data_IF_490307239016
#
_entry.id   IF_490307239016
#
_cell.length_a   1.000
_cell.length_b   1.000
_cell.length_c   1.000
_cell.angle_alpha   90.00
_cell.angle_beta   90.00
_cell.angle_gamma   90.00
#
_symmetry.space_group_name_H-M   'P 1'
#
loop_
_entity.id
_entity.type
_entity.pdbx_description
1 polymer ?
#
# COMPACT_ATOMS: atom_id res chain seq x y z
N UNK A 1 62.19 10.55 -1.27
CA UNK A 1 61.70 11.44 -0.58
C UNK A 1 60.16 12.07 -1.43
N UNK A 2 59.88 11.86 -2.87
CA UNK A 2 59.13 11.99 -3.63
C UNK A 2 58.06 11.11 -3.53
N UNK A 3 57.57 10.03 -3.14
CA UNK A 3 56.71 8.66 -3.04
C UNK A 3 56.00 9.52 -1.70
N UNK A 4 56.77 9.95 -0.48
CA UNK A 4 55.90 10.07 0.58
C UNK A 4 55.32 11.60 0.40
N UNK A 5 55.79 12.32 -0.45
CA UNK A 5 55.01 13.66 -0.36
C UNK A 5 53.67 13.64 -1.10
N UNK A 6 53.99 12.42 -2.11
CA UNK A 6 52.24 12.17 -2.65
C UNK A 6 51.51 11.82 -2.46
N UNK A 7 51.80 10.67 -0.89
CA UNK A 7 50.81 10.11 -0.10
C UNK A 7 49.97 10.99 0.65
N UNK A 8 50.97 12.34 1.14
CA UNK A 8 50.45 12.98 2.14
C UNK A 8 49.01 14.12 1.58
N UNK A 9 49.72 14.22 -0.04
CA UNK A 9 48.90 15.47 -0.45
C UNK A 9 47.34 14.74 -0.96
N UNK A 10 47.84 13.31 -1.40
CA UNK A 10 46.60 12.81 -1.78
C UNK A 10 45.43 12.37 -0.50
N UNK A 11 46.17 11.92 0.79
CA UNK A 11 45.87 12.00 2.31
C UNK A 11 44.69 13.34 2.89
N UNK A 12 45.34 14.15 2.16
CA UNK A 12 44.65 15.48 2.93
C UNK A 12 43.50 15.83 2.16
N UNK A 13 43.53 15.87 0.22
CA UNK A 13 42.92 15.79 -0.90
C UNK A 13 41.10 15.18 -0.01
N UNK A 14 41.99 14.22 0.10
CA UNK A 14 40.53 12.92 0.93
C UNK A 14 39.99 13.55 1.77
N UNK A 15 40.90 13.62 2.31
CA UNK A 15 40.18 13.87 4.31
C UNK A 15 39.56 15.90 4.00
N UNK A 16 40.04 16.70 3.34
CA UNK A 16 39.05 17.43 2.54
C UNK A 16 37.91 17.53 1.87
N UNK A 17 38.02 16.10 1.07
CA UNK A 17 36.39 15.87 0.24
C UNK A 17 35.85 15.06 1.36
N UNK A 18 36.04 14.07 2.17
CA UNK A 18 34.72 14.06 3.47
C UNK A 18 34.70 14.98 4.51
N UNK A 19 35.45 15.88 4.64
CA UNK A 19 34.84 17.09 5.37
C UNK A 19 33.48 18.09 4.41
N UNK A 20 33.98 18.42 3.62
CA UNK A 20 33.22 18.93 2.41
C UNK A 20 31.91 18.14 1.97
N UNK A 21 31.91 16.91 1.89
CA UNK A 21 30.35 16.07 2.06
C UNK A 21 30.05 15.75 2.98
N UNK A 22 30.65 15.52 4.59
CA UNK A 22 30.32 15.42 5.63
C UNK A 22 29.85 17.11 6.34
N UNK A 23 29.49 17.92 5.60
CA UNK A 23 29.07 18.91 5.91
C UNK A 23 26.81 18.83 6.04
N UNK A 24 26.99 18.45 7.29
CA UNK A 24 25.37 18.16 7.06
C UNK A 24 24.46 19.59 6.63
N UNK A 25 23.86 19.54 5.46
CA UNK A 25 23.19 20.52 4.94
C UNK A 25 21.98 21.12 6.09
N UNK A 26 22.64 21.82 7.01
CA UNK A 26 21.75 22.62 7.76
C UNK A 26 21.09 23.97 7.52
N UNK A 27 20.23 23.31 6.97
CA UNK A 27 19.05 24.38 6.32
C UNK A 27 17.89 24.00 5.83
N UNK A 28 17.38 22.90 7.20
CA UNK A 28 16.63 23.00 7.03
C UNK A 28 15.69 24.36 8.18
N UNK A 29 15.02 24.94 7.55
CA UNK A 29 14.01 25.93 7.64
C UNK A 29 13.08 24.57 8.13
N UNK A 30 12.85 25.16 9.02
CA UNK A 30 11.93 24.18 10.28
C UNK A 30 10.28 24.71 9.47
N UNK A 31 9.89 24.20 7.94
CA UNK A 31 8.44 23.92 7.65
C UNK A 31 8.48 22.84 8.50
N UNK A 32 7.39 23.10 9.52
CA UNK A 32 6.93 21.89 10.17
C UNK A 32 6.19 21.15 9.17
N UNK A 33 6.63 19.58 8.64
CA UNK A 33 6.35 19.34 7.84
C UNK A 33 5.08 18.76 7.98
N UNK A 34 3.86 18.52 8.00
CA UNK A 34 2.68 18.27 7.67
C UNK A 34 2.74 16.83 7.22
N UNK A 35 3.44 15.96 8.09
CA UNK A 35 3.44 14.49 7.98
C UNK A 35 2.09 13.73 7.74
N UNK A 36 2.06 12.54 7.46
CA UNK A 36 0.81 11.80 7.33
C UNK A 36 0.80 11.22 8.56
N UNK A 37 -0.71 11.31 9.28
CA UNK A 37 -0.82 10.59 10.37
C UNK A 37 -1.54 9.65 10.64
N UNK A 38 -1.78 8.59 11.51
CA UNK A 38 -2.85 7.94 12.09
C UNK A 38 -2.90 7.46 13.21
N UNK A 39 -3.77 7.10 13.75
CA UNK A 39 -4.22 7.21 15.18
C UNK A 39 -3.45 5.62 15.32
N UNK A 40 -4.17 4.52 14.50
CA UNK A 40 -3.32 3.16 14.46
C UNK A 40 -2.88 2.77 13.43
N UNK A 41 -1.81 1.40 13.07
CA UNK A 41 -1.74 0.80 11.83
C UNK A 41 -2.81 0.89 10.37
N UNK A 42 -3.95 0.15 11.15
CA UNK A 42 -4.95 0.10 10.37
C UNK A 42 -6.46 1.16 10.43
N UNK A 43 -6.31 2.32 10.87
CA UNK A 43 -7.01 3.33 10.77
C UNK A 43 -6.46 4.62 9.53
N UNK A 44 -7.62 4.97 9.28
CA UNK A 44 -7.30 5.98 7.46
C UNK A 44 -6.47 6.87 7.85
N UNK A 45 -5.72 7.03 7.02
CA UNK A 45 -4.56 7.82 6.88
C UNK A 45 -4.88 9.80 6.78
N UNK A 46 -4.60 10.33 7.64
CA UNK A 46 -5.12 11.65 8.23
C UNK A 46 -4.02 12.92 7.33
N UNK A 47 -4.31 13.45 6.52
CA UNK A 47 -3.84 14.98 6.29
C UNK A 47 -4.55 15.94 5.95
N UNK A 48 -4.30 17.05 5.41
CA UNK A 48 -4.85 18.37 5.47
C UNK A 48 -5.86 17.85 4.18
N UNK A 49 -7.19 18.16 4.46
CA UNK A 49 -7.64 19.32 5.84
C UNK A 49 -7.80 18.48 7.06
N UNK A 50 -7.28 17.13 7.23
CA UNK A 50 -7.84 17.24 8.70
C UNK A 50 -6.51 16.97 9.06
N UNK A 51 -6.57 16.65 10.65
CA UNK A 51 -5.22 16.62 11.09
C UNK A 51 -5.82 16.18 12.60
N UNK A 52 -4.93 15.31 13.49
CA UNK A 52 -4.95 14.45 14.70
C UNK A 52 -4.22 15.57 15.37
N UNK A 53 -5.24 16.02 16.12
CA UNK A 53 -5.16 17.47 17.43
C UNK A 53 -3.55 17.15 18.12
N UNK A 54 -4.06 15.74 19.02
CA UNK A 54 -2.53 15.60 19.50
C UNK A 54 -1.59 15.74 19.54
N UNK A 55 -1.31 15.04 17.91
CA UNK A 55 0.39 14.67 17.04
C UNK A 55 0.51 15.55 16.27
N UNK A 56 -0.25 16.28 16.05
CA UNK A 56 0.22 17.64 14.22
C UNK A 56 -0.66 18.78 14.70
N UNK A 57 0.45 20.19 15.08
CA UNK A 57 0.16 21.56 15.02
C UNK A 57 -0.74 21.85 14.19
N UNK A 58 -1.34 23.02 14.49
CA UNK A 58 -2.98 23.69 13.99
C UNK A 58 -2.41 24.08 12.68
N UNK A 59 -1.47 24.20 11.88
CA UNK A 59 -1.02 24.87 10.81
C UNK A 59 -0.93 23.10 9.88
N UNK A 60 -1.03 21.75 10.03
CA UNK A 60 -1.68 21.44 9.01
C UNK A 60 -3.13 20.42 9.32
N UNK A 61 -3.81 21.57 9.80
CA UNK A 61 -5.41 21.37 9.72
C UNK A 61 -6.14 22.21 9.31
N UNK A 62 -7.33 22.38 8.68
CA UNK A 62 -7.72 22.89 8.20
C UNK A 62 -8.73 23.40 9.97
N UNK A 63 -9.54 24.59 10.08
CA UNK A 63 -10.82 25.25 10.67
C UNK A 63 -11.71 23.97 10.91
N UNK A 64 -11.91 23.13 11.79
CA UNK A 64 -13.27 22.29 11.92
C UNK A 64 -13.41 21.16 11.68
N UNK A 65 -11.60 20.45 11.19
CA UNK A 65 -11.54 19.26 10.72
C UNK A 65 -10.49 19.03 11.67
N UNK A 66 -10.42 19.37 12.86
CA UNK A 66 -9.74 18.07 13.90
C UNK A 66 -10.52 16.76 14.58
N UNK A 67 -9.61 15.88 14.23
CA UNK A 67 -9.55 14.81 14.40
C UNK A 67 -8.76 13.88 16.17
N UNK A 68 -9.31 13.00 16.73
CA UNK A 68 -8.36 12.72 18.02
C UNK A 68 -8.34 11.23 17.74
N UNK A 69 -7.40 10.46 18.53
CA UNK A 69 -7.22 9.08 19.16
C UNK A 69 -7.88 8.91 20.25
N UNK A 70 -8.91 7.84 20.10
CA UNK A 70 -8.91 7.09 21.75
C UNK A 70 -8.28 6.08 22.62
N UNK A 71 -8.22 5.79 23.29
CA UNK A 71 -7.06 4.96 24.05
C UNK A 71 -7.55 3.46 23.41
N UNK A 72 -8.39 3.01 22.56
CA UNK A 72 -8.41 1.96 21.60
C UNK A 72 -7.75 2.04 20.00
N UNK A 73 -7.32 3.72 19.84
CA UNK A 73 -6.26 3.90 18.50
C UNK A 73 -7.65 4.06 17.75
N UNK A 74 -8.49 4.13 18.02
CA UNK A 74 -9.46 4.62 16.71
C UNK A 74 -9.49 6.01 16.67
N UNK A 75 -9.97 6.26 15.45
CA UNK A 75 -10.32 7.70 14.81
C UNK A 75 -11.18 8.02 14.89
N UNK A 76 -11.37 9.19 16.11
CA UNK A 76 -12.50 10.30 16.26
C UNK A 76 -12.85 11.49 15.61
N UNK A 77 -13.74 11.79 15.28
CA UNK A 77 -14.60 13.61 15.17
C UNK A 77 -15.28 13.66 15.82
N UNK A 78 -15.50 14.79 16.19
CA UNK A 78 -16.53 15.30 17.11
C UNK A 78 -17.06 16.83 16.06
N UNK A 79 -18.53 16.88 16.00
CA UNK A 79 -19.58 17.36 15.82
C UNK A 79 -20.13 18.01 16.64
N UNK A 80 -20.10 19.57 16.42
CA UNK A 80 -20.83 20.43 17.29
C UNK A 80 -21.58 19.85 18.23
N UNK A 81 -23.05 19.27 17.56
CA UNK A 81 -24.53 19.58 17.93
C UNK A 81 -24.58 17.63 18.38
N UNK A 82 -23.53 17.32 17.69
CA UNK A 82 -24.22 15.66 17.40
C UNK A 82 -23.10 14.94 18.07
N UNK A 83 -21.96 15.50 19.37
CA UNK A 83 -21.24 13.95 19.82
C UNK A 83 -19.78 14.35 19.05
N UNK A 84 -19.77 12.52 19.61
CA UNK A 84 -18.41 11.97 19.12
C UNK A 84 -18.65 11.12 17.99
N UNK A 85 -18.09 10.67 17.08
CA UNK A 85 -18.20 9.51 15.67
C UNK A 85 -16.44 8.97 15.49
N UNK A 86 -16.44 8.04 15.28
CA UNK A 86 -15.86 6.77 14.91
C UNK A 86 -15.78 7.09 13.12
N UNK A 87 -14.02 8.01 12.81
CA UNK A 87 -14.05 7.70 11.27
C UNK A 87 -13.69 6.47 10.70
N UNK A 88 -14.80 5.87 9.62
CA UNK A 88 -14.36 4.87 9.14
C UNK A 88 -13.56 4.56 7.95
N UNK A 89 -13.24 5.99 7.10
CA UNK A 89 -12.79 6.13 6.00
C UNK A 89 -13.24 7.66 5.65
N UNK A 90 -11.95 8.06 4.68
CA UNK A 90 -11.76 9.44 4.18
C UNK A 90 -11.61 9.38 2.88
N UNK A 91 -12.26 9.59 1.56
CA UNK A 91 -11.84 10.13 0.64
C UNK A 91 -11.37 11.89 0.32
N UNK A 92 -10.20 11.55 0.04
CA UNK A 92 -9.49 13.04 -0.31
C UNK A 92 -9.98 13.51 -1.70
N UNK A 93 -10.30 12.73 -2.48
CA UNK A 93 -10.24 12.78 -3.83
C UNK A 93 -11.72 13.86 -4.36
N UNK A 94 -12.64 13.08 -3.39
CA UNK A 94 -13.71 13.05 -3.88
C UNK A 94 -14.31 13.89 -2.56
N UNK A 95 -13.70 14.12 -1.18
CA UNK A 95 -13.99 15.18 -0.49
C UNK A 95 -15.22 14.68 0.51
N UNK A 96 -15.33 13.06 0.73
CA UNK A 96 -15.92 12.16 1.66
C UNK A 96 -15.44 11.81 2.70
N UNK A 97 -16.37 11.32 3.93
CA UNK A 97 -16.20 10.77 4.98
C UNK A 97 -17.31 9.71 5.46
N UNK A 98 -16.83 9.15 6.12
CA UNK A 98 -17.56 7.58 6.39
C UNK A 98 -17.79 7.86 8.19
N UNK A 99 -18.74 8.06 8.79
CA UNK A 99 -18.94 7.92 10.25
C UNK A 99 -19.79 7.18 10.64
N UNK A 100 -19.43 6.66 11.81
CA UNK A 100 -20.03 6.13 12.66
C UNK A 100 -20.35 6.11 14.15
N UNK A 101 -20.81 5.70 14.86
CA UNK A 101 -21.19 5.58 16.52
C UNK A 101 -19.77 5.09 17.16
N UNK A 102 -19.57 5.36 17.65
CA UNK A 102 -18.36 4.80 18.79
C UNK A 102 -18.97 3.67 19.71
N UNK A 103 -20.17 3.83 19.86
CA UNK A 103 -20.78 2.96 21.10
C UNK A 103 -21.89 2.00 19.97
N UNK A 104 -21.60 1.57 18.95
CA UNK A 104 -22.35 0.71 18.18
C UNK A 104 -23.94 0.77 18.07
N UNK A 105 -24.70 2.04 18.39
CA UNK A 105 -25.63 2.56 18.35
C UNK A 105 -25.87 4.23 17.37
N UNK A 106 -25.65 3.63 16.12
CA UNK A 106 -25.58 5.18 15.36
C UNK A 106 -27.20 5.24 15.21
N UNK A 107 -28.13 4.47 15.01
CA UNK A 107 -29.91 4.59 14.99
C UNK A 107 -30.41 5.65 16.16
N UNK A 108 -29.52 5.35 17.13
CA UNK A 108 -30.01 6.58 18.34
C UNK A 108 -29.58 7.89 18.40
N UNK A 109 -27.91 8.10 17.71
CA UNK A 109 -27.85 9.47 17.72
C UNK A 109 -28.65 10.02 16.42
N UNK A 110 -28.78 9.01 15.08
CA UNK A 110 -29.45 9.68 13.91
C UNK A 110 -30.72 10.25 14.48
N UNK A 111 -31.58 9.39 15.62
CA UNK A 111 -32.98 9.87 15.91
C UNK A 111 -33.28 10.76 17.22
N UNK A 112 -32.33 11.43 17.78
CA UNK A 112 -32.22 12.07 18.92
C UNK A 112 -31.09 13.16 18.80
N UNK A 113 -29.89 13.28 18.23
CA UNK A 113 -28.82 14.47 18.34
C UNK A 113 -27.70 14.93 16.82
N UNK A 114 -28.78 14.03 15.25
CA UNK A 114 -27.85 14.24 14.40
C UNK A 114 -28.40 15.54 13.87
N UNK A 115 -27.63 16.39 13.86
CA UNK A 115 -27.50 17.81 13.57
C UNK A 115 -26.11 18.31 13.26
N UNK A 116 -25.76 18.06 11.92
CA UNK A 116 -24.75 18.70 11.53
C UNK A 116 -24.37 20.32 11.54
N UNK A 117 -25.22 21.35 12.28
CA UNK A 117 -25.08 22.38 11.91
C UNK A 117 -23.99 22.79 12.56
N UNK A 118 -23.64 24.37 11.94
CA UNK A 118 -22.21 24.64 13.06
C UNK A 118 -20.55 23.69 12.60
N UNK A 119 -21.11 22.78 11.63
CA UNK A 119 -20.05 21.73 11.20
C UNK A 119 -19.31 22.38 9.56
N UNK A 120 -18.45 22.03 9.13
CA UNK A 120 -18.35 22.04 7.41
C UNK A 120 -18.61 20.86 7.07
N UNK A 121 -19.34 19.96 7.29
CA UNK A 121 -19.74 18.59 6.88
C UNK A 121 -21.35 18.92 6.52
N UNK A 122 -21.36 18.11 5.52
CA UNK A 122 -22.91 17.94 4.99
C UNK A 122 -22.88 16.52 4.61
N UNK A 123 -24.52 15.72 4.53
CA UNK A 123 -24.66 15.04 4.14
C UNK A 123 -24.62 14.45 2.39
N UNK A 124 -23.85 13.83 1.81
CA UNK A 124 -24.12 13.44 0.14
C UNK A 124 -25.12 13.49 -0.33
N UNK A 125 -25.79 12.06 0.30
CA UNK A 125 -27.41 12.10 -0.05
C UNK A 125 -28.19 12.13 1.64
N UNK A 126 -29.88 12.31 1.15
CA UNK A 126 -30.68 12.33 2.53
C UNK A 126 -31.75 11.64 2.11
N UNK A 127 -32.26 10.72 2.79
CA UNK A 127 -33.38 9.79 2.96
C UNK A 127 -33.93 10.60 4.10
N UNK A 128 -35.44 10.47 3.98
CA UNK A 128 -35.93 10.42 5.44
C UNK A 128 -36.47 9.21 5.89
N UNK A 129 -35.80 8.76 7.00
CA UNK A 129 -36.75 8.13 7.93
C UNK A 129 -37.92 7.95 9.02
N UNK A 130 -38.75 7.31 9.24
CA UNK A 130 -39.77 7.17 9.98
C UNK A 130 -39.65 6.35 11.07
N UNK A 131 -39.40 6.38 12.53
CA UNK A 131 -39.16 5.47 13.50
C UNK A 131 -40.32 5.15 14.29
N UNK A 132 -40.63 4.11 14.20
CA UNK A 132 -42.16 3.11 14.93
C UNK A 132 -41.27 2.59 15.71
N UNK A 133 -42.44 2.60 17.46
CA UNK A 133 -42.31 1.65 18.33
C UNK A 133 -43.59 1.14 18.71
N UNK A 134 -43.16 -0.30 18.57
CA UNK A 134 -44.48 -1.03 18.29
C UNK A 134 -44.34 -2.32 19.67
N UNK A 135 -45.60 -2.04 20.74
CA UNK A 135 -45.80 -2.65 21.69
C UNK A 135 -45.83 -4.32 21.68
N UNK A 136 -45.49 -5.27 20.45
CA UNK A 136 -45.55 -6.73 20.63
C UNK A 136 -44.53 -6.95 19.58
N UNK A 137 -44.33 -8.54 19.46
CA UNK A 137 -43.28 -8.95 18.34
C UNK A 137 -44.34 -8.92 17.09
N UNK A 138 -44.20 -7.86 16.13
CA UNK A 138 -44.52 -7.61 14.87
C UNK A 138 -43.84 -8.82 14.48
N UNK A 139 -44.13 -10.02 13.61
CA UNK A 139 -43.70 -10.68 12.77
C UNK A 139 -44.27 -10.19 10.90
N UNK A 140 -44.02 -8.38 10.76
CA UNK A 140 -44.08 -8.08 9.70
C UNK A 140 -43.15 -7.90 8.91
N UNK A 141 -41.97 -9.44 8.79
CA UNK A 141 -40.81 -8.74 8.02
C UNK A 141 -39.86 -7.82 8.24
N UNK A 142 -40.54 -6.87 9.15
CA UNK A 142 -39.16 -5.90 9.42
C UNK A 142 -38.24 -6.17 10.17
N UNK A 143 -36.83 -5.44 9.98
CA UNK A 143 -35.40 -5.31 10.72
C UNK A 143 -35.72 -4.34 11.59
N UNK A 144 -36.11 -5.16 13.02
CA UNK A 144 -35.63 -4.07 14.06
C UNK A 144 -34.58 -3.46 14.69
N UNK A 145 -34.18 -2.64 15.32
CA UNK A 145 -33.20 -1.40 15.43
C UNK A 145 -32.82 -1.88 17.02
N UNK A 146 -31.67 -3.06 16.89
CA UNK A 146 -31.86 -4.46 18.42
C UNK A 146 -31.42 -3.06 19.45
N UNK A 147 -30.00 -1.99 19.01
CA UNK A 147 -29.75 -1.36 20.06
C UNK A 147 -30.87 -0.01 20.52
N UNK A 148 -31.90 -0.16 20.02
CA UNK A 148 -33.17 1.09 20.46
C UNK A 148 -34.43 -0.09 21.00
N UNK A 149 -34.37 -1.21 20.77
CA UNK A 149 -35.56 -2.05 20.93
C UNK A 149 -35.19 -2.92 22.26
N UNK A 150 -36.18 -3.80 22.92
CA UNK A 150 -36.32 -4.18 24.30
C UNK A 150 -37.18 -5.58 24.48
N UNK A 151 -37.35 -6.46 25.44
CA UNK A 151 -38.05 -7.48 24.71
C UNK A 151 -39.52 -7.54 25.26
N UNK A 152 -40.00 -5.87 25.71
CA UNK A 152 -41.25 -5.61 25.79
C UNK A 152 -41.63 -4.20 24.60
N UNK A 153 -40.76 -4.25 23.61
CA UNK A 153 -40.87 -3.71 22.51
C UNK A 153 -39.89 -3.33 21.12
N UNK A 154 -40.04 -3.33 19.92
CA UNK A 154 -39.47 -3.11 18.78
C UNK A 154 -39.51 -1.76 18.26
N UNK A 155 -38.58 -1.68 17.77
CA UNK A 155 -37.98 -0.11 17.47
C UNK A 155 -37.43 -0.53 15.77
N UNK A 156 -38.61 -0.01 15.03
CA UNK A 156 -37.56 0.24 13.44
C UNK A 156 -37.53 1.18 12.76
N UNK A 157 -37.36 1.34 11.66
CA UNK A 157 -37.36 2.97 10.78
C UNK A 157 -37.30 2.23 9.25
N UNK A 158 -38.41 2.91 8.41
CA UNK A 158 -39.00 2.61 7.28
C UNK A 158 -38.79 3.97 6.37
N UNK A 159 -38.51 4.50 5.32
CA UNK A 159 -38.82 5.11 4.14
C UNK A 159 -40.15 4.77 3.18
N UNK A 160 -40.76 3.83 3.54
CA UNK A 160 -41.61 3.85 2.52
C UNK A 160 -43.03 4.21 3.19
N UNK A 161 -43.69 4.75 2.18
CA UNK A 161 -44.45 5.55 2.21
C UNK A 161 -46.29 4.56 2.61
N UNK A 162 -46.15 3.67 2.04
CA UNK A 162 -47.21 2.84 2.25
C UNK A 162 -46.90 1.89 4.17
N UNK A 163 -45.36 1.88 4.37
CA UNK A 163 -45.71 1.22 5.19
C UNK A 163 -45.94 2.31 6.34
N UNK A 164 -45.56 3.58 6.35
CA UNK A 164 -45.60 4.57 7.02
C UNK A 164 -47.29 4.77 7.22
N UNK A 165 -47.47 4.51 6.53
CA UNK A 165 -49.47 4.75 5.59
C UNK A 165 -49.66 3.45 7.02
N UNK A 166 -50.13 2.69 6.89
CA UNK A 166 -50.06 1.04 7.55
C UNK A 166 -50.06 1.21 9.31
N UNK A 167 -49.30 1.93 9.49
CA UNK A 167 -48.88 2.05 10.82
C UNK A 167 -48.83 3.16 11.58
N UNK A 168 -49.41 4.46 10.99
CA UNK A 168 -49.89 5.62 11.28
C UNK A 168 -51.70 5.58 11.47
N UNK A 169 -52.06 4.14 11.41
CA UNK A 169 -53.36 4.52 11.73
C UNK A 169 -53.90 4.37 13.35
N UNK A 170 -55.04 4.64 13.91
CA UNK A 170 -55.13 4.63 15.27
C UNK A 170 -55.61 3.50 15.72
N UNK A 171 -55.55 1.86 15.13
CA UNK A 171 -55.40 0.85 15.20
C UNK A 171 -54.22 0.20 15.21
N UNK A 172 -53.07 0.69 14.86
CA UNK A 172 -51.77 -0.23 14.77
C UNK A 172 -51.58 0.05 16.52
N UNK A 173 -50.78 -1.27 17.03
CA UNK A 173 -49.87 -1.71 17.98
C UNK A 173 -48.57 -0.55 17.95
N UNK A 174 -48.02 0.05 17.20
CA UNK A 174 -47.13 0.76 16.40
C UNK A 174 -47.12 2.46 16.70
N UNK A 175 -46.24 3.00 17.60
CA UNK A 175 -46.57 4.34 17.86
C UNK A 175 -45.48 5.40 17.09
N UNK A 176 -45.65 6.36 16.13
CA UNK A 176 -44.57 6.68 15.32
C UNK A 176 -43.89 7.69 16.69
N UNK A 177 -42.18 7.41 16.86
CA UNK A 177 -41.09 8.17 17.48
C UNK A 177 -41.16 9.79 16.17
N UNK A 178 -40.79 9.39 15.68
CA UNK A 178 -40.19 10.69 14.73
C UNK A 178 -39.62 10.70 13.21
N UNK A 179 -40.05 11.55 12.24
CA UNK A 179 -39.57 11.34 11.19
C UNK A 179 -37.92 12.25 11.12
N UNK A 180 -36.72 11.66 10.52
CA UNK A 180 -34.98 12.47 10.33
C UNK A 180 -34.77 12.10 8.73
N UNK A 181 -34.42 13.10 8.44
CA UNK A 181 -33.82 13.15 7.49
C UNK A 181 -32.47 12.75 7.71
N UNK A 182 -31.53 11.44 7.09
CA UNK A 182 -30.83 10.99 7.30
C UNK A 182 -29.96 10.94 6.59
N UNK A 183 -28.20 11.32 6.17
CA UNK A 183 -27.31 10.91 5.78
C UNK A 183 -27.15 9.43 5.17
N UNK A 184 -27.46 9.08 3.93
CA UNK A 184 -27.31 7.61 3.42
C UNK A 184 -26.04 8.12 2.22
N UNK A 185 -25.50 6.22 2.41
CA UNK A 185 -24.36 6.35 1.48
C UNK A 185 -24.87 6.46 -0.19
N UNK A 186 -25.38 5.91 -0.28
CA UNK A 186 -26.28 6.03 -1.91
C UNK A 186 -28.14 6.52 -2.03
N UNK A 187 -28.31 7.11 -2.78
CA UNK A 187 -30.17 7.08 -2.72
C UNK A 187 -30.36 5.87 -3.32
N UNK A 188 -31.63 5.55 -2.59
CA UNK A 188 -32.22 4.35 -2.78
C UNK A 188 -33.79 5.05 -3.82
N UNK A 189 -32.89 4.11 -5.02
CA UNK A 189 -34.26 4.71 -5.93
C UNK A 189 -36.00 3.90 -5.56
N UNK A 190 -35.44 3.06 -4.69
CA UNK A 190 -36.85 2.43 -4.15
C UNK A 190 -37.38 2.91 -2.88
N UNK A 191 -38.28 2.05 -2.03
CA UNK A 191 -38.69 2.56 -0.83
C UNK A 191 -38.15 1.58 0.53
N UNK A 192 -37.53 2.19 0.90
CA UNK A 192 -36.70 0.76 1.79
C UNK A 192 -38.18 0.36 3.16
N UNK A 193 -38.28 -0.73 2.78
CA UNK A 193 -39.46 -1.72 4.08
C UNK A 193 -39.18 -1.26 5.53
N UNK A 194 -37.70 -1.61 5.30
CA UNK A 194 -37.13 -1.26 7.11
C UNK A 194 -35.61 -1.12 7.12
N UNK A 195 -34.99 -0.43 7.91
CA UNK A 195 -33.42 -0.66 8.00
C UNK A 195 -33.37 -0.49 9.10
N UNK A 196 -32.22 -1.18 10.15
CA UNK A 196 -31.51 -1.12 11.08
C UNK A 196 -30.58 0.31 11.31
N UNK A 197 -30.31 1.06 10.25
CA UNK A 197 -29.76 2.41 10.26
C UNK A 197 -28.32 2.08 10.89
N UNK A 198 -27.71 1.09 10.76
CA UNK A 198 -26.46 0.70 10.73
C UNK A 198 -25.11 1.12 10.10
N UNK A 199 -25.64 1.28 8.81
CA UNK A 199 -24.51 1.72 7.71
C UNK A 199 -24.33 2.83 8.02
N UNK A 200 -23.05 3.44 7.64
CA UNK A 200 -21.82 4.80 7.80
C UNK A 200 -22.49 5.67 7.00
N UNK A 201 -22.88 6.99 7.97
CA UNK A 201 -22.69 8.51 7.83
C UNK A 201 -22.17 8.62 6.97
N UNK A 202 -22.73 8.91 5.25
CA UNK A 202 -21.53 9.73 4.19
C UNK A 202 -21.91 11.39 4.35
N UNK A 203 -20.99 11.88 4.82
CA UNK A 203 -20.81 13.17 4.63
C UNK A 203 -19.74 13.60 3.17
N UNK A 204 -19.47 14.72 2.91
CA UNK A 204 -19.07 15.87 2.66
C UNK A 204 -18.59 17.06 2.79
N UNK A 205 -17.39 17.61 2.21
CA UNK A 205 -17.28 19.04 2.54
C UNK A 205 -16.87 19.77 1.32
N UNK A 206 -17.11 21.27 1.07
CA UNK A 206 -16.87 22.29 -0.25
C UNK A 206 -15.70 22.53 0.27
N UNK A 207 -15.70 23.42 1.75
CA UNK A 207 -14.31 23.83 1.33
C UNK A 207 -13.39 23.53 2.99
N UNK A 208 -11.78 23.13 2.69
CA UNK A 208 -11.29 23.75 1.66
C UNK A 208 -11.17 22.66 0.35
N UNK A 209 -11.29 22.61 -1.23
CA UNK A 209 -11.69 22.47 -2.15
C UNK A 209 -10.57 21.75 -2.71
N UNK A 210 -10.12 20.67 -2.06
CA UNK A 210 -8.38 19.89 -2.74
C UNK A 210 -8.43 18.83 -3.39
N UNK A 211 -9.53 18.24 -3.72
CA UNK A 211 -10.22 17.18 -4.38
C UNK A 211 -9.30 17.38 -6.26
N UNK A 212 -9.45 18.69 -6.76
CA UNK A 212 -7.81 18.53 -7.78
C UNK A 212 -6.79 18.68 -7.53
N UNK A 213 -6.08 19.17 -6.38
CA UNK A 213 -4.90 19.13 -6.10
C UNK A 213 -4.55 16.93 -5.97
N UNK A 214 -5.18 16.34 -5.56
CA UNK A 214 -5.67 15.24 -4.57
C UNK A 214 -5.12 14.32 -6.01
N UNK A 215 -6.45 14.50 -7.29
CA UNK A 215 -6.30 13.85 -8.65
C UNK A 215 -5.13 14.05 -9.44
N UNK A 216 -4.70 15.26 -9.19
CA UNK A 216 -3.08 15.17 -9.84
C UNK A 216 -1.60 14.97 -8.81
N UNK A 217 -2.30 14.10 -7.76
CA UNK A 217 -1.31 13.73 -6.71
C UNK A 217 -0.39 14.70 -6.03
N UNK A 218 -0.76 15.58 -5.97
CA UNK A 218 -0.23 16.62 -5.17
C UNK A 218 -1.06 17.07 -3.58
N UNK A 219 -0.30 17.31 -2.87
CA UNK A 219 -0.77 17.10 -1.26
C UNK A 219 -1.38 18.81 -0.96
N UNK A 220 -2.56 19.15 -0.29
CA UNK A 220 -3.17 20.36 -0.32
C UNK A 220 -2.49 21.00 1.52
N UNK A 221 -2.48 22.23 1.66
CA UNK A 221 -1.60 22.56 2.52
C UNK A 221 -2.18 24.08 2.80
N UNK A 222 -1.56 24.75 3.66
CA UNK A 222 -1.31 26.19 3.97
C UNK A 222 0.04 26.57 3.14
N UNK A 223 0.44 27.93 2.46
CA UNK A 223 0.87 28.24 1.67
C UNK A 223 2.01 29.27 3.15
N UNK A 224 1.42 29.31 4.17
CA UNK A 224 2.40 29.37 5.06
C UNK A 224 1.87 29.00 6.52
N UNK A 225 2.12 29.09 8.02
CA UNK A 225 1.57 29.42 8.86
C UNK A 225 0.86 30.46 9.49
N UNK A 226 1.19 31.58 8.80
CA UNK A 226 0.70 33.15 8.84
C UNK A 226 -0.67 33.24 7.96
N UNK A 227 -0.98 32.29 7.08
CA UNK A 227 -1.28 32.76 5.55
C UNK A 227 -2.62 31.45 5.48
N UNK A 228 -3.90 31.93 5.55
CA UNK A 228 -5.18 30.95 5.26
C UNK A 228 -5.36 30.95 4.02
N UNK A 229 -4.06 30.59 2.88
CA UNK A 229 -4.34 30.63 1.33
C UNK A 229 -3.86 29.14 1.24
N UNK A 230 -4.60 28.60 0.35
CA UNK A 230 -4.77 26.92 0.04
C UNK A 230 -3.39 27.04 -0.81
N UNK A 231 -2.57 26.12 -0.58
CA UNK A 231 -1.91 25.55 -2.07
C UNK A 231 -1.82 24.49 -2.60
N UNK A 232 -1.85 23.69 -3.59
CA UNK A 232 -1.76 22.37 -3.97
C UNK A 232 0.40 22.30 -3.85
N UNK A 233 0.80 21.18 -3.00
CA UNK A 233 2.35 21.06 -3.00
C UNK A 233 2.36 20.11 -4.08
N UNK A 234 3.58 19.45 -4.77
CA UNK A 234 3.60 18.10 -5.11
C UNK A 234 4.70 17.44 -3.84
N UNK A 235 4.52 16.56 -3.70
CA UNK A 235 5.22 15.79 -2.48
C UNK A 235 6.50 15.63 -3.77
N UNK A 236 7.54 16.12 -3.67
CA UNK A 236 8.74 15.65 -4.14
C UNK A 236 9.17 13.67 -3.87
N UNK A 237 8.70 13.17 -4.88
CA UNK A 237 8.32 11.70 -4.97
C UNK A 237 10.31 11.52 -4.28
N UNK A 238 9.87 10.97 -2.67
CA UNK A 238 10.82 10.49 -2.04
C UNK A 238 11.90 10.08 -2.48
N UNK A 239 13.21 10.48 -2.62
CA UNK A 239 14.15 9.56 -3.48
C UNK A 239 14.33 9.20 -5.08
N UNK A 240 13.43 9.80 -6.14
CA UNK A 240 13.91 9.79 -7.60
C UNK A 240 14.69 11.16 -7.70
N UNK A 241 16.14 11.09 -7.37
CA UNK A 241 17.17 12.44 -8.11
C UNK A 241 16.74 12.34 -9.58
N UNK A 242 16.06 13.68 -10.36
CA UNK A 242 15.85 14.09 -11.69
C UNK A 242 16.90 12.97 -12.31
N UNK A 243 16.34 12.55 -13.19
CA UNK A 243 17.17 11.85 -14.57
C UNK A 243 18.70 12.38 -14.85
N UNK A 244 18.55 13.21 -15.44
CA UNK A 244 19.73 14.31 -15.16
C UNK A 244 20.67 14.75 -14.01
N UNK A 245 20.13 14.39 -12.80
CA UNK A 245 21.31 14.48 -11.40
C UNK A 245 21.75 13.18 -11.44
N UNK A 246 20.90 12.22 -11.55
CA UNK A 246 21.54 10.49 -11.60
C UNK A 246 22.54 10.37 -12.39
N UNK A 247 22.38 10.58 -13.50
CA UNK A 247 23.35 10.76 -14.41
C UNK A 247 24.46 11.31 -14.29
N UNK A 248 24.73 12.32 -13.73
CA UNK A 248 26.07 13.60 -12.99
C UNK A 248 26.59 13.19 -12.41
N UNK A 249 25.57 12.23 -11.64
CA UNK A 249 26.46 11.67 -9.97
C UNK A 249 27.30 10.39 -10.27
N UNK A 250 26.15 9.71 -11.27
CA UNK A 250 26.76 8.30 -11.98
C UNK A 250 28.44 8.50 -12.80
N UNK A 251 27.75 9.64 -13.23
CA UNK A 251 28.94 10.10 -14.98
C UNK A 251 30.52 10.86 -13.89
N UNK A 252 29.75 11.87 -13.09
CA UNK A 252 30.84 12.77 -12.59
C UNK A 252 31.49 12.01 -11.57
N UNK A 253 30.75 10.89 -10.38
CA UNK A 253 30.97 10.46 -9.11
C UNK A 253 31.63 9.40 -9.50
N UNK A 254 30.46 8.59 -9.94
CA UNK A 254 30.82 6.72 -9.78
C UNK A 254 31.87 6.16 -10.67
N UNK A 255 31.97 6.84 -11.88
CA UNK A 255 33.10 6.03 -12.74
C UNK A 255 34.40 6.93 -12.18
N UNK A 256 34.43 7.60 -11.96
CA UNK A 256 35.83 7.92 -11.67
C UNK A 256 36.27 7.26 -10.25
N UNK A 257 35.69 6.67 -9.56
CA UNK A 257 35.70 6.52 -8.01
C UNK A 257 36.11 4.87 -8.17
N UNK A 258 34.71 4.59 -9.08
CA UNK A 258 35.13 3.08 -9.66
C UNK A 258 36.51 2.76 -10.36
N UNK A 259 37.39 3.58 -11.63
CA UNK A 259 38.31 3.89 -11.85
C UNK A 259 39.69 3.60 -11.02
N UNK A 260 39.32 4.99 -10.02
CA UNK A 260 40.08 5.34 -8.88
C UNK A 260 40.58 3.50 -8.30
N UNK A 261 39.39 3.15 -7.51
CA UNK A 261 39.19 1.63 -7.27
C UNK A 261 40.20 0.30 -7.68
N UNK A 262 39.92 0.35 -9.02
CA UNK A 262 40.37 -0.60 -10.19
C UNK A 262 41.72 -0.65 -9.83
N UNK A 263 42.31 0.82 -10.00
CA UNK A 263 43.39 1.34 -10.40
C UNK A 263 44.71 0.30 -8.82
N UNK A 264 43.58 0.95 -7.88
CA UNK A 264 44.09 0.70 -6.24
C UNK A 264 43.99 -0.57 -6.00
N UNK A 265 43.30 -1.87 -6.46
CA UNK A 265 43.22 -3.30 -6.58
C UNK A 265 44.77 -3.79 -8.18
N UNK A 266 44.25 -3.22 -8.89
CA UNK A 266 45.82 -3.57 -9.64
C UNK A 266 47.17 -3.35 -9.28
N UNK A 267 47.07 -1.59 -8.45
CA UNK A 267 48.59 -1.59 -7.61
C UNK A 267 49.24 -3.07 -6.67
N UNK A 268 47.87 -2.87 -5.72
CA UNK A 268 48.01 -3.98 -4.53
C UNK A 268 47.90 -5.04 -5.15
N UNK A 269 47.54 -5.57 -6.04
CA UNK A 269 47.68 -7.26 -6.77
C UNK A 269 49.38 -6.95 -7.79
N UNK A 270 49.63 -6.08 -8.05
CA UNK A 270 51.08 -5.82 -8.35
C UNK A 270 52.03 -6.08 -7.58
N UNK A 271 52.06 -5.28 -6.13
CA UNK A 271 52.44 -5.25 -5.00
C UNK A 271 52.60 -7.25 -4.51
N UNK A 272 51.52 -7.76 -4.42
CA UNK A 272 51.34 -9.26 -4.05
C UNK A 272 52.15 -9.94 -5.38
N UNK A 273 51.80 -9.39 -6.05
CA UNK A 273 52.48 -10.89 -7.41
C UNK A 273 53.97 -10.15 -7.50
N UNK A 274 54.84 -9.01 -7.23
CA UNK A 274 55.87 -9.00 -6.97
C UNK A 274 56.80 -9.24 -5.46
N UNK A 275 55.86 -9.14 -4.45
CA UNK A 275 56.17 -10.35 -3.43
C UNK A 275 56.19 -11.72 -3.60
N UNK A 276 55.37 -12.62 -4.09
CA UNK A 276 55.15 -13.94 -4.12
C UNK A 276 56.41 -14.29 -5.17
N UNK A 277 57.06 -13.70 -6.14
CA UNK A 277 58.03 -13.86 -7.37
C UNK A 277 59.27 -13.22 -6.28
N UNK A 278 59.46 -13.35 -5.46
CA UNK A 278 60.76 -12.77 -4.27
C UNK A 278 61.21 -14.48 -3.42
N UNK A 279 59.84 -15.39 -3.66
CA UNK A 279 60.22 -16.34 -2.43
C UNK A 279 59.46 -17.96 -3.90
N UNK A 280 60.26 -18.55 -4.74
CA UNK A 280 60.20 -19.27 -5.03
C UNK A 280 61.41 -20.09 -5.30
N UNK A 281 62.04 -21.33 -4.36
CA UNK A 281 63.01 -22.40 -4.67
C UNK A 281 61.92 -23.01 -6.30
N UNK A 282 62.84 -23.58 -6.97
CA UNK A 282 62.30 -24.25 -8.15
C UNK A 282 61.93 -25.51 -7.68
N UNK A 283 60.86 -26.42 -8.12
CA UNK A 283 60.37 -27.66 -7.34
C UNK A 283 59.38 -28.23 -8.88
N UNK A 284 60.02 -28.83 -9.87
CA UNK A 284 59.20 -29.72 -10.64
C UNK A 284 58.67 -30.78 -9.69
N UNK A 285 57.22 -31.10 -10.57
CA UNK A 285 56.98 -32.31 -10.62
C UNK A 285 55.68 -32.61 -10.75
N UNK A 286 55.19 -32.85 -11.64
CA UNK A 286 53.76 -34.48 -12.87
C UNK A 286 52.36 -33.79 -12.17
N UNK A 287 51.36 -34.11 -13.40
CA UNK A 287 49.97 -33.59 -13.33
C UNK A 287 49.36 -34.65 -12.72
N UNK A 288 48.66 -34.96 -11.95
CA UNK A 288 47.33 -35.58 -11.41
C UNK A 288 46.01 -34.67 -11.09
N UNK A 289 45.32 -35.65 -12.23
CA UNK A 289 44.03 -34.97 -12.70
C UNK A 289 42.85 -35.03 -11.16
N UNK A 290 42.42 -34.13 -10.67
CA UNK A 290 41.30 -34.46 -9.90
C UNK A 290 40.39 -33.43 -10.07
N UNK A 291 39.09 -33.60 -10.95
CA UNK A 291 37.84 -32.85 -11.13
C UNK A 291 37.28 -32.07 -9.98
N UNK A 292 37.35 -30.54 -10.10
CA UNK A 292 36.79 -30.01 -8.98
C UNK A 292 35.20 -29.97 -9.37
N UNK A 293 34.05 -29.67 -8.25
CA UNK A 293 33.16 -29.91 -8.77
C UNK A 293 32.49 -28.55 -9.17
N UNK A 294 32.27 -27.82 -10.67
CA UNK A 294 31.68 -26.95 -10.72
C UNK A 294 30.49 -26.77 -10.08
N UNK A 295 29.88 -25.61 -9.26
CA UNK A 295 28.85 -25.23 -9.17
C UNK A 295 28.41 -24.29 -10.32
N UNK A 296 27.58 -25.33 -11.09
CA UNK A 296 26.48 -24.52 -12.01
C UNK A 296 25.62 -24.14 -10.69
N UNK A 297 25.05 -22.83 -10.92
CA UNK A 297 23.90 -22.01 -10.52
C UNK A 297 22.68 -22.15 -10.91
N UNK A 298 22.91 -22.55 -12.33
CA UNK A 298 21.90 -22.36 -12.72
C UNK A 298 21.59 -24.33 -13.63
N UNK A 299 20.43 -24.46 -14.75
CA UNK A 299 20.43 -25.42 -15.54
C UNK A 299 21.04 -25.55 -16.72
N UNK A 300 21.42 -26.40 -17.56
CA UNK A 300 22.11 -26.99 -18.80
C UNK A 300 21.23 -26.51 -19.75
N UNK A 301 20.93 -26.13 -20.62
CA UNK A 301 20.25 -25.61 -21.93
C UNK A 301 19.57 -26.46 -22.43
N UNK A 302 19.87 -28.59 -22.61
CA UNK A 302 19.31 -29.61 -22.89
C UNK A 302 18.67 -29.89 -22.03
N UNK A 303 18.58 -29.71 -20.70
CA UNK A 303 17.41 -29.62 -19.36
C UNK A 303 16.52 -28.81 -19.12
N UNK A 304 16.61 -27.52 -19.47
CA UNK A 304 15.64 -26.47 -19.86
C UNK A 304 14.78 -27.15 -21.55
N UNK A 305 15.66 -27.51 -22.36
CA UNK A 305 14.67 -27.33 -23.00
C UNK A 305 13.71 -28.81 -23.25
N UNK A 306 14.43 -29.92 -22.06
CA UNK A 306 13.26 -31.20 -21.89
C UNK A 306 11.94 -30.61 -21.00
N UNK A 307 11.94 -29.23 -20.56
CA UNK A 307 10.55 -29.11 -19.76
C UNK A 307 9.41 -29.19 -21.06
N UNK A 308 7.71 -29.32 -20.63
CA UNK A 308 7.09 -29.20 -21.62
C UNK A 308 6.80 -28.06 -21.65
N UNK A 309 6.13 -27.55 -23.19
CA UNK A 309 5.90 -26.63 -23.63
C UNK A 309 3.96 -26.99 -24.26
N UNK A 310 3.43 -25.42 -23.59
CA UNK A 310 2.09 -25.74 -23.49
C UNK A 310 1.81 -24.48 -24.14
N UNK A 311 1.19 -24.36 -25.39
CA UNK A 311 0.52 -23.13 -26.21
C UNK A 311 -1.02 -22.77 -25.87
N UNK A 312 -1.22 -21.92 -25.27
CA UNK A 312 -2.59 -21.38 -24.53
C UNK A 312 -3.67 -21.06 -25.63
N UNK A 313 -4.88 -22.12 -25.77
CA UNK A 313 -5.58 -21.93 -26.20
C UNK A 313 -6.60 -20.88 -25.92
N UNK A 314 -7.90 -20.48 -27.14
CA UNK A 314 -8.45 -19.57 -26.34
C UNK A 314 -9.63 -19.61 -25.57
N UNK A 315 -9.60 -20.80 -24.81
CA UNK A 315 -10.33 -20.91 -23.57
C UNK A 315 -9.57 -20.78 -22.44
N UNK A 316 -8.26 -20.44 -22.47
CA UNK A 316 -7.43 -20.00 -21.47
C UNK A 316 -7.07 -20.63 -19.99
N UNK A 317 -7.07 -22.08 -20.23
CA UNK A 317 -7.66 -23.00 -19.37
C UNK A 317 -6.02 -23.03 -19.20
N UNK A 318 -5.87 -22.93 -18.01
CA UNK A 318 -4.36 -23.66 -17.11
C UNK A 318 -4.29 -24.70 -16.10
N UNK A 319 -2.71 -25.34 -16.08
CA UNK A 319 -3.37 -26.06 -15.07
C UNK A 319 -3.79 -25.95 -13.94
N UNK A 320 -3.48 -24.81 -13.60
CA UNK A 320 -3.68 -24.14 -12.28
C UNK A 320 -4.24 -22.66 -12.48
N UNK A 321 -6.42 -22.82 -12.12
CA UNK A 321 -7.38 -22.03 -12.88
C UNK A 321 -6.75 -20.22 -12.29
N UNK A 322 -5.85 -20.34 -11.52
CA UNK A 322 -5.44 -19.03 -10.57
C UNK A 322 -4.25 -18.46 -11.20
N UNK A 323 -3.50 -18.66 -12.30
CA UNK A 323 -2.32 -18.72 -12.64
C UNK A 323 -3.09 -17.76 -13.55
N UNK A 324 -3.64 -16.58 -14.06
CA UNK A 324 -3.57 -15.78 -14.98
C UNK A 324 -2.60 -14.85 -15.80
N UNK A 325 -1.42 -14.89 -15.13
CA UNK A 325 -0.10 -14.20 -15.42
C UNK A 325 1.07 -14.66 -14.70
N UNK A 326 2.29 -14.39 -15.93
CA UNK A 326 3.82 -14.73 -15.85
C UNK A 326 4.27 -13.52 -14.64
N UNK A 327 4.88 -14.91 -13.18
CA UNK A 327 5.78 -13.66 -12.32
C UNK A 327 7.07 -13.07 -12.94
N UNK A 328 7.65 -13.68 -13.74
CA UNK A 328 8.59 -12.57 -13.85
C UNK A 328 8.68 -11.38 -14.95
N UNK A 329 7.53 -11.81 -15.81
CA UNK A 329 7.14 -10.42 -16.51
C UNK A 329 6.34 -9.61 -15.90
N UNK A 330 5.48 -9.94 -15.45
CA UNK A 330 4.29 -9.19 -14.71
C UNK A 330 3.16 -9.24 -15.73
N UNK A 331 2.99 -9.76 -16.70
CA UNK A 331 1.94 -9.88 -18.15
C UNK A 331 0.88 -10.96 -17.97
N UNK A 332 -0.12 -11.00 -18.43
CA UNK A 332 -0.92 -11.67 -18.77
C UNK A 332 -0.83 -12.46 -19.88
N UNK A 333 -1.13 -13.94 -19.76
CA UNK A 333 -0.89 -14.81 -20.73
C UNK A 333 -2.09 -14.66 -21.71
N UNK A 334 -1.59 -14.56 -22.75
CA UNK A 334 -2.53 -14.12 -24.23
C UNK A 334 -2.79 -15.36 -25.20
N UNK A 335 -3.73 -15.79 -25.36
CA UNK A 335 -4.02 -16.56 -26.61
C UNK A 335 -2.68 -17.02 -27.38
N UNK A 336 -2.45 -18.57 -27.71
CA UNK A 336 -1.50 -18.65 -28.96
C UNK A 336 -0.50 -18.20 -27.87
N UNK A 337 0.35 -17.87 -26.83
CA UNK A 337 1.73 -17.92 -26.08
C UNK A 337 1.90 -19.31 -25.98
N UNK A 338 3.22 -19.40 -26.23
CA UNK A 338 4.02 -20.57 -25.65
C UNK A 338 4.23 -20.40 -23.98
N UNK A 339 3.51 -21.23 -23.27
CA UNK A 339 4.12 -21.47 -21.73
C UNK A 339 4.63 -22.67 -21.55
N UNK A 340 5.87 -22.39 -20.58
CA UNK A 340 6.25 -23.66 -20.14
C UNK A 340 6.02 -24.11 -18.56
N UNK A 341 4.84 -25.18 -17.51
CA UNK A 341 5.20 -25.60 -16.28
C UNK A 341 6.22 -26.26 -15.87
N UNK A 342 6.63 -25.61 -14.70
CA UNK A 342 7.87 -27.01 -14.26
C UNK A 342 7.47 -27.50 -13.76
N UNK A 343 7.63 -29.30 -14.06
CA UNK A 343 7.34 -30.72 -13.70
C UNK A 343 6.54 -31.23 -12.62
N UNK A 344 7.51 -30.37 -11.22
CA UNK A 344 7.27 -30.96 -10.35
C UNK A 344 6.17 -30.48 -9.41
N UNK A 345 5.63 -28.72 -10.11
CA UNK A 345 5.01 -27.88 -8.78
C UNK A 345 4.07 -27.21 -9.83
N UNK A 346 4.26 -27.60 -11.35
CA UNK A 346 2.87 -27.16 -12.12
C UNK A 346 2.80 -25.77 -12.32
N UNK A 347 3.89 -25.05 -11.52
CA UNK A 347 4.14 -22.84 -12.29
C UNK A 347 4.37 -23.02 -13.25
N UNK A 348 2.97 -22.14 -14.09
CA UNK A 348 3.55 -21.95 -15.49
C UNK A 348 4.37 -20.18 -15.57
N UNK A 349 5.21 -20.23 -16.91
CA UNK A 349 5.62 -19.22 -17.37
C UNK A 349 5.66 -19.06 -18.82
N UNK A 350 6.03 -17.84 -19.07
CA UNK A 350 6.36 -17.98 -20.92
C UNK A 350 7.31 -18.79 -20.64
N UNK A 351 7.75 -18.96 -21.68
CA UNK A 351 8.37 -19.95 -22.12
C UNK A 351 9.76 -19.47 -21.97
N UNK A 352 10.19 -18.22 -23.07
CA UNK A 352 11.20 -17.36 -22.86
C UNK A 352 11.42 -16.50 -21.12
N UNK A 353 10.91 -16.47 -20.60
CA UNK A 353 11.28 -15.71 -19.36
C UNK A 353 11.67 -16.92 -18.25
N UNK A 354 10.54 -18.26 -18.37
CA UNK A 354 11.82 -19.07 -17.34
C UNK A 354 12.67 -19.63 -18.14
N UNK A 355 13.47 -19.89 -19.39
CA UNK A 355 14.16 -20.35 -20.07
C UNK A 355 15.22 -19.71 -19.43
N UNK A 356 15.61 -18.47 -19.83
CA UNK A 356 16.71 -17.09 -19.10
C UNK A 356 16.79 -17.07 -17.33
N UNK A 357 15.31 -17.64 -16.69
CA UNK A 357 15.94 -17.72 -15.06
C UNK A 357 16.25 -19.12 -15.04
N UNK A 358 15.95 -20.16 -15.82
CA UNK A 358 16.35 -20.95 -15.48
C UNK A 358 18.10 -21.59 -15.52
N UNK A 359 18.57 -20.89 -16.59
CA UNK A 359 20.18 -20.74 -16.87
C UNK A 359 20.82 -20.20 -15.74
N UNK A 360 19.81 -19.08 -14.90
CA UNK A 360 20.98 -18.61 -13.51
C UNK A 360 20.70 -19.22 -12.26
N UNK A 361 19.36 -19.65 -12.27
CA UNK A 361 18.29 -20.47 -11.00
C UNK A 361 18.02 -21.75 -11.52
N UNK A 362 18.55 -22.95 -10.90
CA UNK A 362 18.28 -24.13 -10.76
C UNK A 362 16.98 -24.18 -9.99
N UNK A 363 16.07 -23.48 -10.09
CA UNK A 363 14.73 -23.25 -8.83
C UNK A 363 13.51 -22.63 -9.40
N UNK A 364 12.32 -22.95 -8.98
CA UNK A 364 11.29 -22.41 -9.68
C UNK A 364 10.74 -21.00 -8.80
N UNK A 365 10.52 -19.93 -9.68
CA UNK A 365 10.51 -18.81 -9.12
C UNK A 365 9.36 -18.32 -8.00
N UNK A 366 8.44 -19.22 -7.70
CA UNK A 366 7.38 -19.49 -6.82
C UNK A 366 7.84 -19.78 -5.63
N UNK A 367 7.92 -21.29 -5.92
CA UNK A 367 7.84 -22.23 -4.78
C UNK A 367 9.39 -22.57 -4.37
N UNK A 368 10.78 -21.72 -5.35
CA UNK A 368 11.63 -22.10 -5.10
C UNK A 368 12.10 -23.56 -5.08
N UNK A 369 11.12 -24.94 -5.25
CA UNK A 369 11.93 -26.05 -5.51
C UNK A 369 12.71 -26.56 -6.58
N UNK A 370 13.84 -27.33 -5.89
CA UNK A 370 14.63 -27.81 -7.22
C UNK A 370 13.92 -28.61 -8.37
N UNK A 371 14.31 -28.72 -9.85
CA UNK A 371 14.00 -29.80 -10.26
C UNK A 371 14.65 -31.31 -9.65
N UNK A 372 14.05 -32.52 -10.21
CA UNK A 372 14.58 -33.18 -10.00
C UNK A 372 16.19 -33.67 -10.31
N UNK A 373 16.83 -34.08 -9.75
CA UNK A 373 18.56 -34.91 -10.04
C UNK A 373 17.71 -35.97 -10.93
N UNK A 374 18.21 -35.72 -12.26
CA UNK A 374 18.23 -36.74 -12.89
C UNK A 374 19.09 -37.87 -12.84
N UNK A 375 18.70 -39.55 -12.50
CA UNK A 375 19.42 -40.45 -12.05
C UNK A 375 20.44 -40.03 -13.35
N UNK A 376 22.45 -40.62 -13.19
CA UNK A 376 22.84 -40.70 -13.48
C UNK A 376 23.05 -42.04 -14.43
N UNK A 377 23.17 -42.05 -15.67
CA UNK A 377 22.63 -43.17 -16.47
C UNK A 377 23.96 -44.19 -15.82
N UNK A 378 23.25 -45.10 -15.79
CA UNK A 378 23.86 -46.59 -14.87
C UNK A 378 25.22 -47.04 -16.18
N UNK A 379 26.79 -46.84 -15.90
CA UNK A 379 27.70 -46.91 -16.54
C UNK A 379 27.73 -48.60 -16.38
N UNK A 380 26.89 -49.26 -17.49
CA UNK A 380 27.57 -50.60 -17.91
C UNK A 380 28.86 -50.89 -17.48
N UNK A 381 29.31 -51.50 -16.42
CA UNK A 381 30.53 -52.20 -16.34
C UNK A 381 30.45 -53.85 -16.75
N UNK A 382 30.59 -54.00 -18.41
CA UNK A 382 31.20 -55.56 -18.69
C UNK A 382 32.08 -56.00 -17.75
N UNK A 383 31.73 -57.18 -16.91
CA UNK A 383 32.86 -57.87 -16.93
C UNK A 383 33.14 -59.07 -17.46
N UNK A 384 34.37 -59.14 -17.93
CA UNK A 384 35.28 -60.06 -18.59
C UNK A 384 36.51 -60.49 -17.59
#
# INVERSE_FOLDING_TARGET
MHILKVFTTSTTFFFFFLLFFSMPYLAATSNELCLNSFCRHNEPKIHFPFRIKSRQPESCGYPGFDLFCNEAGQTLMKLPYSGEFMVQGIDYLTQEIWINDPKSCLPKVILFHINLSGSPFKGVNYQNFTFFNCSESFHLGVTPIVCLSDSNYTVFATSSARVIEIFSTTSSPCKLIKTVSVPVQFPFEEQILSSDLSDDLRLTWDEPGCGKCESQGGQCGFKSNSSHKIVCSHIPQSGRLPRGARYAITIGVGVPTSLCFLGLLCFLCGRVKSSVRRHRPIQELNPSIAPQPTFFLGLDGPTIESYPKIVLGESRRLPKPDDHMCPICLSEYRPKETLKPIPECQHCFHAACIDEWLKLNATCPICRNPPPLQPLPALSVDVL
#
